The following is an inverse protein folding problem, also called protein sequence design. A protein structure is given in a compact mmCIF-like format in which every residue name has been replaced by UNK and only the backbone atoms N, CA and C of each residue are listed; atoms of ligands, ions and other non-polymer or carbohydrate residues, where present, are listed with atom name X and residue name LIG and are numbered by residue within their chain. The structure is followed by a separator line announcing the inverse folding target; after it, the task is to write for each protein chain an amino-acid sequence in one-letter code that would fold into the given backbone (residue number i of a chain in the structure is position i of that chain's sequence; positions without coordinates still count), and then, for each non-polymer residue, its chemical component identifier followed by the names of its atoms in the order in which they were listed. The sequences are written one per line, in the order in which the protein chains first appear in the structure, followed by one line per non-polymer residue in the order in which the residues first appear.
data_IF_221369856304
#
_entry.id   IF_221369856304
#
_cell.length_a   1.000
_cell.length_b   1.000
_cell.length_c   1.000
_cell.angle_alpha   90.00
_cell.angle_beta   90.00
_cell.angle_gamma   90.00
#
_symmetry.space_group_name_H-M   'P 1'
#
loop_
_entity.id
_entity.type
_entity.pdbx_description
1 polymer ?
#
# COMPACT_ATOMS: atom_id res chain seq x y z
N UNK A 1 1.78 -5.65 6.15
CA UNK A 1 0.51 -5.08 5.72
C UNK A 1 0.39 -3.39 6.38
N UNK A 2 0.39 -2.37 5.72
CA UNK A 2 0.36 -0.93 6.01
C UNK A 2 -0.43 -0.31 5.89
N UNK A 3 -1.08 0.03 6.70
CA UNK A 3 -2.74 0.49 7.01
C UNK A 3 -2.63 2.19 7.34
N UNK A 4 -1.76 2.93 7.50
CA UNK A 4 -1.18 4.35 7.18
C UNK A 4 -2.56 4.72 6.46
N UNK A 5 -3.18 5.69 6.75
CA UNK A 5 -3.84 6.70 5.79
C UNK A 5 -3.60 7.71 4.98
N UNK A 6 -2.92 8.57 5.27
CA UNK A 6 -2.05 9.49 4.75
C UNK A 6 -0.65 9.46 3.61
N UNK A 7 -0.85 9.80 2.78
CA UNK A 7 0.12 9.09 1.47
C UNK A 7 1.79 9.30 2.41
N UNK A 8 1.85 10.36 2.83
CA UNK A 8 3.26 10.70 3.79
C UNK A 8 3.87 9.59 4.78
N UNK A 9 2.49 9.38 5.52
CA UNK A 9 2.66 8.57 7.03
C UNK A 9 2.95 7.26 6.00
N UNK A 10 2.40 6.80 5.17
CA UNK A 10 2.80 5.55 4.37
C UNK A 10 4.04 5.57 3.92
N UNK A 11 4.70 6.49 3.25
CA UNK A 11 6.11 7.28 3.04
C UNK A 11 7.24 6.06 4.18
N UNK A 12 6.41 7.11 5.00
CA UNK A 12 7.44 7.01 6.44
C UNK A 12 7.82 5.71 7.18
N UNK A 13 6.48 5.28 7.05
CA UNK A 13 6.56 3.43 7.46
C UNK A 13 7.14 2.73 6.18
N UNK A 14 7.23 2.95 5.34
CA UNK A 14 8.16 1.57 3.98
C UNK A 14 9.24 2.25 4.19
N UNK A 15 9.47 3.54 4.36
CA UNK A 15 11.10 3.50 4.89
C UNK A 15 11.77 3.01 5.51
N UNK A 16 10.81 2.91 7.19
CA UNK A 16 11.07 2.15 8.27
C UNK A 16 11.44 0.80 8.38
N UNK A 17 10.48 0.56 7.58
CA UNK A 17 10.70 -1.20 7.26
C UNK A 17 11.61 -1.74 6.20
N UNK A 18 12.01 -0.60 5.22
CA UNK A 18 13.27 -0.69 4.37
C UNK A 18 14.27 -0.51 4.79
N UNK A 19 14.81 0.38 5.60
CA UNK A 19 15.86 -0.03 6.41
C UNK A 19 16.23 -0.96 7.47
N UNK A 20 15.23 -1.90 7.63
CA UNK A 20 15.32 -3.39 8.50
C UNK A 20 15.39 -4.80 7.45
N UNK A 21 15.86 -3.92 6.11
CA UNK A 21 15.62 -4.97 5.51
C UNK A 21 14.61 -5.34 4.28
N UNK A 22 13.41 -5.16 4.84
CA UNK A 22 11.95 -5.51 4.02
C UNK A 22 11.92 -5.54 2.32
N UNK A 23 11.58 -5.97 2.31
CA UNK A 23 11.86 -5.68 0.23
C UNK A 23 10.02 -5.76 -0.23
N UNK A 24 9.26 -6.41 0.72
CA UNK A 24 7.84 -6.18 0.08
C UNK A 24 6.21 -5.47 0.95
N UNK A 25 5.64 -5.13 0.37
CA UNK A 25 5.18 -3.85 0.86
C UNK A 25 3.45 -4.34 0.35
N UNK A 26 2.75 -4.23 1.35
CA UNK A 26 1.20 -4.31 0.75
C UNK A 26 0.33 -3.23 1.55
N UNK A 27 0.00 -2.32 0.93
CA UNK A 27 -0.68 -1.46 1.51
C UNK A 27 -2.37 -1.81 1.67
N UNK A 28 -2.93 -1.64 2.49
CA UNK A 28 -4.24 -1.47 2.91
C UNK A 28 -5.16 -0.75 2.09
N UNK A 29 -5.69 -1.33 1.34
CA UNK A 29 -7.25 -0.50 0.56
C UNK A 29 -8.21 0.04 1.22
N UNK A 30 -8.42 1.32 1.49
CA UNK A 30 -9.12 2.02 2.07
C UNK A 30 -10.23 2.96 1.56
N UNK A 31 -10.06 3.19 -0.14
CA UNK A 31 -10.63 4.28 -0.96
C UNK A 31 -11.49 3.02 -2.26
N UNK A 32 -11.50 1.63 -2.28
CA UNK A 32 -11.71 0.75 -2.92
C UNK A 32 -10.89 1.30 -4.04
N UNK A 33 -9.52 1.34 -4.11
CA UNK A 33 -8.47 1.93 -5.16
C UNK A 33 -8.63 2.77 -6.08
N UNK A 34 -9.51 3.63 -5.73
CA UNK A 34 -9.92 5.07 -5.81
C UNK A 34 -8.47 5.75 -5.19
N UNK A 35 -8.62 7.00 -5.73
CA UNK A 35 -7.38 8.43 -6.26
C UNK A 35 -6.89 8.00 -4.34
N UNK A 36 -7.17 8.25 -3.52
CA UNK A 36 -6.06 8.06 -2.16
C UNK A 36 -5.98 7.20 -2.15
N UNK A 37 -6.10 5.52 -2.43
CA UNK A 37 -5.28 4.37 -2.72
C UNK A 37 -4.17 4.20 -3.49
N UNK A 38 -4.81 5.05 -5.03
CA UNK A 38 -3.22 5.15 -5.90
C UNK A 38 -2.33 6.50 -5.41
N UNK A 39 -2.78 7.37 -4.19
CA UNK A 39 -1.55 8.10 -3.85
C UNK A 39 -0.53 7.48 -2.85
N UNK A 40 -1.16 6.49 -2.03
CA UNK A 40 -0.96 6.08 -0.98
C UNK A 40 0.11 4.89 -1.58
N UNK A 41 -0.15 4.24 -2.34
CA UNK A 41 0.39 3.40 -3.82
C UNK A 41 1.91 4.22 -4.22
N UNK A 42 1.65 4.82 -4.78
CA UNK A 42 2.85 5.92 -5.40
C UNK A 42 3.67 6.37 -4.00
N UNK A 43 2.63 6.78 -3.25
CA UNK A 43 4.24 7.14 -1.58
C UNK A 43 4.97 6.14 -1.29
N UNK A 44 4.08 4.96 -1.07
CA UNK A 44 5.12 3.50 -1.05
C UNK A 44 6.19 3.62 -1.92
N UNK A 45 5.57 3.21 -3.29
CA UNK A 45 6.94 2.79 -4.71
C UNK A 45 7.79 3.76 -4.28
N UNK A 46 7.68 4.91 -4.13
CA UNK A 46 9.02 5.85 -4.05
C UNK A 46 9.34 5.39 -2.87
N UNK A 47 9.06 5.18 -1.55
CA UNK A 47 9.72 4.73 -0.26
C UNK A 47 10.88 3.92 -0.50
N UNK A 48 10.01 3.06 -1.05
CA UNK A 48 10.50 1.40 -1.27
C UNK A 48 11.76 1.09 -1.85
N UNK A 49 12.02 1.89 -2.83
CA UNK A 49 13.15 1.93 -3.91
C UNK A 49 12.87 1.15 -5.27
N UNK A 50 13.72 0.58 -5.93
CA UNK A 50 13.57 -0.07 -7.66
C UNK A 50 12.90 -1.46 -7.15
N UNK A 51 13.76 -1.86 -6.17
CA UNK A 51 13.93 -3.17 -5.77
C UNK A 51 13.31 -4.24 -4.85
N UNK A 52 12.16 -2.93 -4.25
CA UNK A 52 11.07 -3.68 -3.90
C UNK A 52 9.87 -3.60 -4.35
N UNK A 53 8.76 -4.65 -4.10
CA UNK A 53 7.50 -4.61 -4.66
C UNK A 53 6.62 -4.37 -3.62
N UNK A 54 5.72 -3.22 -4.08
CA UNK A 54 4.71 -2.88 -3.29
C UNK A 54 3.37 -3.00 -3.98
N UNK A 55 2.69 -3.66 -3.60
CA UNK A 55 1.05 -3.87 -3.79
C UNK A 55 -0.14 -3.15 -3.19
N UNK A 56 -1.04 -3.16 -3.38
CA UNK A 56 -2.54 -2.47 -2.96
C UNK A 56 -3.14 -3.85 -2.68
N UNK A 57 -3.27 -4.04 -1.17
CA UNK A 57 -4.69 -4.71 -0.91
C UNK A 57 -5.54 -5.21 -1.74
N UNK A 58 -5.75 -5.99 -2.53
CA UNK A 58 -6.62 -7.20 -3.20
C UNK A 58 -7.66 -6.79 -2.70
N UNK A 59 -9.34 -5.66 -3.10
CA UNK A 59 -10.70 -5.67 -2.81
C UNK A 59 -11.20 -7.29 -2.65
N UNK A 60 -11.09 -8.28 -2.15
CA UNK A 60 -11.72 -9.54 -2.53
C UNK A 60 -13.38 -9.45 -2.34
N UNK A 61 -14.10 -9.19 -3.73
CA UNK A 61 -15.25 -8.81 -4.30
C UNK A 61 -15.79 -10.53 -3.45
N UNK A 62 -15.81 -10.92 -3.10
CA UNK A 62 -16.30 -12.18 -2.10
C UNK A 62 -18.08 -11.85 -1.66
N UNK A 63 -18.58 -10.36 -1.60
CA UNK A 63 -19.65 -10.27 -1.58
C UNK A 63 -20.69 -9.76 -2.61
N UNK A 64 -20.29 -9.65 -3.60
CA UNK A 64 -21.11 -8.67 -5.02
C UNK A 64 -21.70 -9.69 -5.94
N UNK A 65 -21.32 -11.03 -5.93
CA UNK A 65 -22.17 -12.46 -6.86
C UNK A 65 -23.05 -13.36 -6.14
N UNK A 66 -23.92 -12.85 -5.19
CA UNK A 66 -24.80 -13.38 -5.07
C UNK A 66 -26.35 -12.44 -4.53
N UNK A 67 -26.72 -12.17 -5.55
CA UNK A 67 -28.14 -11.89 -6.25
C UNK A 67 -28.11 -11.89 -7.65
#
# INVERSE_FOLDING_TARGET
MITAKRPDAVAREVERLARKGQTRFTISAIDHGGMLDQERLGAARYAAGLQSTVELEALTAAAAAAR
#
